data_IF_634943524510
#
_entry.id   IF_634943524510
#
_cell.length_a   1.000
_cell.length_b   1.000
_cell.length_c   1.000
_cell.angle_alpha   90.00
_cell.angle_beta   90.00
_cell.angle_gamma   90.00
#
_symmetry.space_group_name_H-M   'P 1'
#
loop_
_entity.id
_entity.type
_entity.pdbx_description
1 polymer ?
#
# COMPACT_ATOMS: atom_id res chain seq x y z
N UNK A 1 2.06 -28.94 56.80
CA UNK A 1 3.52 -29.69 56.89
C UNK A 1 3.89 -29.77 55.47
N UNK A 2 5.38 -28.87 54.76
CA UNK A 2 6.39 -28.89 54.03
C UNK A 2 6.16 -29.21 52.50
N UNK A 3 6.31 -28.75 51.56
CA UNK A 3 7.47 -28.68 51.02
C UNK A 3 8.00 -29.94 50.86
N UNK A 4 9.32 -29.91 49.68
CA UNK A 4 9.72 -31.03 48.96
C UNK A 4 8.73 -32.13 48.12
N UNK A 5 8.55 -32.29 46.59
CA UNK A 5 9.59 -32.29 45.81
C UNK A 5 9.23 -31.82 44.87
N UNK A 6 10.32 -30.50 44.52
CA UNK A 6 10.74 -30.04 42.79
C UNK A 6 11.86 -31.47 42.40
N UNK A 7 11.44 -31.09 40.57
CA UNK A 7 12.04 -31.86 39.65
C UNK A 7 11.77 -33.12 39.67
N UNK A 8 11.42 -33.34 38.26
CA UNK A 8 11.16 -34.30 37.19
C UNK A 8 9.79 -34.15 36.03
N UNK A 9 9.65 -33.33 34.62
CA UNK A 9 10.67 -33.82 33.74
C UNK A 9 10.42 -32.06 32.73
N UNK A 10 11.49 -31.77 32.46
CA UNK A 10 12.15 -31.06 31.40
C UNK A 10 11.77 -31.65 30.04
N UNK A 11 10.73 -31.80 29.26
CA UNK A 11 10.73 -32.51 27.71
C UNK A 11 9.02 -32.12 27.31
N UNK A 12 9.42 -31.07 26.25
CA UNK A 12 7.85 -31.09 25.47
C UNK A 12 7.67 -29.68 24.82
N UNK A 13 8.48 -28.67 25.32
CA UNK A 13 8.61 -28.55 23.34
C UNK A 13 7.60 -28.30 22.33
N UNK A 14 6.85 -27.31 22.16
CA UNK A 14 7.15 -26.56 21.12
C UNK A 14 5.61 -26.98 20.35
N UNK A 15 4.28 -27.04 20.11
CA UNK A 15 3.27 -26.49 18.79
C UNK A 15 2.42 -25.34 19.35
N UNK A 16 2.86 -24.12 18.13
CA UNK A 16 2.24 -23.08 17.49
C UNK A 16 1.23 -22.03 18.43
N UNK A 17 2.25 -21.35 18.68
CA UNK A 17 2.20 -19.72 18.60
C UNK A 17 2.65 -18.97 17.15
N UNK A 18 2.00 -19.81 16.26
CA UNK A 18 1.63 -18.85 14.84
C UNK A 18 1.19 -17.65 14.95
N UNK A 19 2.39 -16.46 15.17
CA UNK A 19 1.52 -15.31 15.39
C UNK A 19 2.02 -14.85 13.81
N UNK A 20 0.60 -14.81 12.72
CA UNK A 20 0.57 -14.55 11.50
C UNK A 20 1.40 -12.81 11.38
N UNK A 21 2.56 -12.72 11.53
CA UNK A 21 3.45 -11.58 11.07
C UNK A 21 2.86 -11.19 10.17
N UNK A 22 1.66 -10.71 9.23
CA UNK A 22 1.22 -10.24 8.30
C UNK A 22 2.20 -9.04 7.97
N UNK A 23 3.59 -9.13 7.31
CA UNK A 23 3.93 -8.09 6.86
C UNK A 23 3.41 -7.94 5.75
N UNK A 24 2.04 -7.14 6.27
CA UNK A 24 1.50 -6.72 5.08
C UNK A 24 2.66 -5.26 3.94
N UNK A 25 3.43 -6.40 3.53
CA UNK A 25 4.21 -5.34 2.14
C UNK A 25 2.90 -4.81 1.58
N UNK A 26 3.27 -3.25 1.25
CA UNK A 26 1.90 -3.06 0.85
C UNK A 26 2.06 -3.22 -0.76
N UNK A 27 1.35 -3.22 -1.74
CA UNK A 27 0.90 -3.44 -2.90
C UNK A 27 2.06 -2.24 -3.77
N UNK A 28 2.78 -3.63 -4.47
CA UNK A 28 4.07 -3.21 -5.12
C UNK A 28 3.40 -3.61 -6.37
N UNK A 29 4.23 -2.69 -7.78
CA UNK A 29 3.68 -2.39 -9.29
C UNK A 29 4.47 -3.88 -9.24
N UNK A 30 3.85 -4.97 -9.99
CA UNK A 30 4.63 -6.21 -10.51
C UNK A 30 5.33 -6.06 -11.98
N UNK A 31 4.53 -4.77 -12.75
CA UNK A 31 5.01 -4.66 -14.22
C UNK A 31 5.37 -3.47 -14.50
N UNK A 32 6.12 -3.31 -15.46
CA UNK A 32 5.93 -2.01 -16.40
C UNK A 32 4.44 -1.57 -16.33
N UNK A 33 3.68 -2.05 -17.03
CA UNK A 33 2.26 -1.81 -16.85
C UNK A 33 1.28 -1.47 -15.71
N UNK A 34 2.02 -1.82 -14.64
CA UNK A 34 0.97 -1.53 -13.17
C UNK A 34 1.81 -0.64 -12.45
N UNK A 35 3.36 -0.18 -13.39
CA UNK A 35 3.91 1.05 -12.94
C UNK A 35 3.44 2.78 -13.76
N UNK A 36 3.07 2.35 -14.75
CA UNK A 36 2.12 2.86 -15.84
C UNK A 36 0.73 3.65 -15.29
N UNK A 37 -0.04 2.58 -14.97
CA UNK A 37 -1.21 2.40 -13.80
C UNK A 37 -1.15 3.37 -12.63
N UNK A 38 -0.83 2.69 -12.12
CA UNK A 38 -0.45 3.64 -10.77
C UNK A 38 0.06 5.18 -11.15
N UNK A 39 1.05 5.67 -12.02
CA UNK A 39 1.45 6.57 -12.21
C UNK A 39 0.73 8.01 -12.44
N UNK A 40 -0.32 6.88 -13.75
CA UNK A 40 -1.50 7.33 -14.09
C UNK A 40 -2.78 7.63 -12.91
N UNK A 41 -3.17 6.66 -12.42
CA UNK A 41 -3.78 7.01 -10.88
C UNK A 41 -3.78 8.09 -10.18
N UNK A 42 -2.11 8.07 -10.21
CA UNK A 42 -1.99 9.19 -8.50
C UNK A 42 -1.68 10.82 -9.45
N UNK A 43 -1.96 11.04 -11.08
CA UNK A 43 -2.27 12.38 -11.58
C UNK A 43 -3.51 12.20 -11.48
N UNK A 44 -4.16 11.61 -11.57
CA UNK A 44 -5.86 12.21 -11.21
C UNK A 44 -6.21 12.00 -9.44
N UNK A 45 -5.54 11.20 -9.10
CA UNK A 45 -5.94 11.15 -7.08
C UNK A 45 -5.48 12.64 -6.98
N UNK A 46 -4.36 13.05 -7.07
CA UNK A 46 -3.81 14.22 -6.83
C UNK A 46 -4.64 15.49 -7.48
N UNK A 47 -5.29 15.25 -9.20
CA UNK A 47 -5.75 16.70 -9.41
C UNK A 47 -7.60 16.44 -8.38
N UNK A 48 -7.92 15.10 -8.65
CA UNK A 48 -9.30 15.77 -7.47
C UNK A 48 -8.79 16.02 -5.91
N UNK A 49 -7.90 15.52 -5.13
CA UNK A 49 -7.78 16.25 -4.06
C UNK A 49 -7.01 18.20 -4.11
N UNK A 50 -6.76 18.52 -5.20
CA UNK A 50 -6.52 20.18 -5.08
C UNK A 50 -7.88 20.26 -6.02
N UNK A 51 -8.57 19.50 -6.41
CA UNK A 51 -10.17 20.34 -7.12
C UNK A 51 -10.95 20.07 -5.51
N UNK A 52 -10.38 19.74 -4.02
CA UNK A 52 -11.12 19.66 -3.33
C UNK A 52 -12.19 18.71 -3.35
N UNK A 53 -12.09 17.54 -3.75
CA UNK A 53 -13.29 16.37 -4.11
C UNK A 53 -13.07 15.67 -2.88
N UNK A 54 -14.39 15.48 -2.40
CA UNK A 54 -15.01 15.08 -1.37
C UNK A 54 -13.78 13.07 -1.12
N UNK A 55 -12.91 12.57 -0.51
CA UNK A 55 -11.91 11.61 -0.45
C UNK A 55 -13.31 10.29 -1.05
N UNK A 56 -14.02 10.11 -0.31
CA UNK A 56 -14.91 9.21 -0.31
C UNK A 56 -15.78 9.21 -1.97
N UNK A 57 -15.49 10.43 -2.59
CA UNK A 57 -15.83 10.58 -4.00
C UNK A 57 -15.41 10.28 -4.73
N UNK A 58 -13.85 10.98 -4.58
CA UNK A 58 -12.72 10.16 -5.63
C UNK A 58 -12.56 9.00 -5.34
N UNK A 59 -12.58 7.90 -4.44
CA UNK A 59 -12.55 6.61 -4.36
C UNK A 59 -13.78 6.23 -5.19
N UNK A 60 -14.57 6.51 -5.24
CA UNK A 60 -15.76 5.99 -6.01
C UNK A 60 -15.23 6.54 -7.48
N UNK A 61 -14.65 7.90 -7.74
CA UNK A 61 -14.80 8.19 -9.36
C UNK A 61 -13.50 6.79 -9.49
N UNK A 62 -12.47 7.11 -8.91
CA UNK A 62 -11.47 6.29 -9.38
C UNK A 62 -11.45 4.77 -9.61
N UNK A 63 -12.37 4.10 -8.44
CA UNK A 63 -12.86 3.10 -8.85
C UNK A 63 -14.03 2.31 -10.02
N UNK A 64 -14.20 3.31 -10.44
CA UNK A 64 -14.78 3.51 -12.08
C UNK A 64 -13.86 3.71 -13.34
N UNK A 65 -12.85 4.78 -13.07
CA UNK A 65 -11.97 4.75 -13.82
C UNK A 65 -10.94 3.47 -14.46
N UNK A 66 -10.75 3.36 -13.36
CA UNK A 66 -9.60 2.15 -13.30
C UNK A 66 -10.09 0.23 -13.10
N UNK A 67 -11.31 0.37 -13.21
CA UNK A 67 -12.38 -0.81 -12.87
C UNK A 67 -11.74 -1.83 -11.70
N UNK A 68 -10.96 -0.62 -10.92
CA UNK A 68 -10.39 -1.82 -9.54
C UNK A 68 -11.29 -2.69 -8.66
N UNK A 69 -12.79 -2.52 -9.14
CA UNK A 69 -14.32 -3.54 -8.02
C UNK A 69 -13.59 -5.11 -8.23
N UNK A 70 -13.03 -5.33 -9.33
CA UNK A 70 -12.88 -6.92 -9.49
C UNK A 70 -11.33 -7.00 -8.55
N UNK A 71 -10.70 -6.20 -8.42
CA UNK A 71 -9.25 -6.75 -8.02
C UNK A 71 -8.61 -6.37 -6.55
N UNK A 72 -9.06 -7.49 -5.39
CA UNK A 72 -8.64 -6.93 -4.17
C UNK A 72 -7.55 -6.15 -4.30
N UNK A 73 -6.30 -6.51 -4.90
CA UNK A 73 -4.71 -5.65 -5.05
C UNK A 73 -4.97 -4.23 -5.73
N UNK A 74 -5.89 -4.17 -6.67
CA UNK A 74 -6.10 -3.22 -7.42
C UNK A 74 -6.59 -2.15 -6.63
N UNK A 75 -7.80 -2.18 -5.87
CA UNK A 75 -8.21 -1.71 -4.36
C UNK A 75 -7.51 -1.28 -3.39
N UNK A 76 -6.60 -2.19 -3.32
CA UNK A 76 -5.65 -1.74 -2.51
C UNK A 76 -4.51 -1.06 -3.03
N UNK A 77 -3.98 -0.89 -4.30
CA UNK A 77 -3.24 -0.35 -4.94
C UNK A 77 -3.67 1.23 -5.17
N UNK A 78 -4.92 1.13 -5.36
CA UNK A 78 -5.70 2.16 -5.84
C UNK A 78 -5.77 3.84 -4.31
N UNK A 79 -6.16 2.83 -3.50
CA UNK A 79 -6.58 3.11 -1.84
C UNK A 79 -5.10 3.97 -1.28
N UNK A 80 -3.86 3.33 -1.38
CA UNK A 80 -2.94 3.51 -0.98
C UNK A 80 -2.14 5.09 -1.86
N UNK A 81 -2.91 5.54 -3.01
CA UNK A 81 -2.02 6.20 -4.25
C UNK A 81 -3.58 7.44 -3.61
N UNK A 82 -4.76 7.11 -3.58
CA UNK A 82 -5.61 8.27 -2.82
C UNK A 82 -5.40 8.80 -1.73
N UNK A 83 -4.88 7.72 -0.73
CA UNK A 83 -4.44 8.20 0.73
C UNK A 83 -3.52 9.18 0.27
N UNK A 84 -2.39 8.48 -0.09
CA UNK A 84 -1.03 9.66 -0.15
C UNK A 84 -1.39 11.16 -0.96
N UNK A 85 -2.46 11.40 -2.10
CA UNK A 85 -2.51 12.51 -2.75
C UNK A 85 -3.95 13.11 -2.05
N UNK A 86 -4.27 12.65 -0.81
CA UNK A 86 -5.02 13.42 0.54
C UNK A 86 -4.59 13.89 1.45
N UNK A 87 -3.01 13.26 1.84
CA UNK A 87 -2.53 13.61 2.58
C UNK A 87 -0.76 14.39 2.73
N UNK A 88 -0.80 14.51 1.10
CA UNK A 88 0.32 15.16 0.26
C UNK A 88 0.22 16.46 0.05
N UNK A 89 0.78 17.37 0.14
CA UNK A 89 0.63 18.49 -0.81
C UNK A 89 1.63 18.51 -2.33
N UNK A 90 1.91 17.10 -2.51
CA UNK A 90 2.73 17.04 -3.67
C UNK A 90 2.03 17.32 -5.04
N UNK A 91 2.43 18.44 -6.10
CA UNK A 91 2.29 18.31 -7.19
C UNK A 91 1.53 17.49 -8.19
N UNK A 92 0.02 17.58 -8.87
CA UNK A 92 -0.24 16.99 -10.02
C UNK A 92 0.38 17.65 -11.05
N UNK A 93 0.89 16.49 -11.93
CA UNK A 93 1.03 17.17 -13.34
C UNK A 93 2.29 15.62 -14.03
N UNK A 94 2.67 16.09 -14.82
CA UNK A 94 3.43 15.03 -16.10
C UNK A 94 4.76 14.93 -15.45
N UNK A 95 5.61 16.03 -14.69
CA UNK A 95 6.93 15.46 -14.14
C UNK A 95 6.87 14.55 -13.00
N UNK A 96 5.82 14.73 -12.09
CA UNK A 96 5.35 14.00 -10.68
C UNK A 96 5.46 12.62 -11.46
N UNK A 97 4.37 12.17 -12.35
CA UNK A 97 4.04 11.11 -13.15
C UNK A 97 5.43 10.45 -13.61
N UNK A 98 6.03 11.13 -14.24
CA UNK A 98 7.39 10.20 -14.90
C UNK A 98 8.57 9.99 -13.65
N UNK A 99 8.08 10.62 -12.44
CA UNK A 99 9.77 10.21 -11.33
C UNK A 99 8.63 9.29 -10.87
N UNK A 100 7.40 9.18 -10.36
CA UNK A 100 6.61 8.30 -9.81
C UNK A 100 6.69 6.80 -10.77
N UNK A 101 6.46 6.91 -11.88
CA UNK A 101 6.86 5.97 -13.15
C UNK A 101 8.44 5.44 -13.05
N UNK A 102 9.55 6.27 -13.00
CA UNK A 102 10.94 5.64 -13.18
C UNK A 102 11.11 5.83 -11.66
N UNK A 103 10.70 5.76 -10.53
CA UNK A 103 10.76 5.78 -9.18
C UNK A 103 10.44 3.93 -8.99
N UNK A 104 9.35 3.19 -9.46
CA UNK A 104 8.57 2.62 -9.84
C UNK A 104 9.17 1.26 -10.49
N UNK A 105 9.81 1.45 -11.60
CA UNK A 105 10.45 1.14 -12.37
C UNK A 105 11.51 0.29 -11.81
N UNK A 106 12.70 1.10 -10.61
CA UNK A 106 14.18 1.57 -10.47
C UNK A 106 14.01 0.71 -9.34
N UNK A 107 12.73 0.53 -8.63
CA UNK A 107 12.84 0.19 -6.84
C UNK A 107 11.79 -1.48 -6.78
N UNK A 108 11.58 -1.61 -8.28
CA UNK A 108 11.07 -3.05 -8.21
C UNK A 108 9.15 -3.20 -7.73
N UNK A 109 9.11 -1.97 -8.27
CA UNK A 109 7.31 -1.92 -7.88
C UNK A 109 7.19 -0.69 -6.14
N UNK A 110 8.10 0.10 -5.58
CA UNK A 110 8.23 0.36 -4.95
C UNK A 110 7.68 2.43 -5.56
N UNK A 111 6.65 2.73 -4.63
CA UNK A 111 6.37 4.06 -5.39
C UNK A 111 6.42 5.30 -4.04
N UNK A 112 6.92 5.02 -2.51
CA UNK A 112 7.05 5.49 -1.93
C UNK A 112 7.66 6.52 -1.39
N UNK A 113 9.02 6.35 -2.19
CA UNK A 113 9.94 7.30 -2.06
C UNK A 113 9.46 8.43 -3.02
N UNK A 114 8.11 8.62 -3.91
CA UNK A 114 7.85 9.80 -4.66
C UNK A 114 6.16 10.08 -3.92
N UNK A 115 5.56 9.23 -3.60
CA UNK A 115 4.55 9.16 -2.76
C UNK A 115 4.39 9.41 -0.93
N UNK A 116 5.72 9.83 -0.46
CA UNK A 116 5.47 10.13 0.58
C UNK A 116 5.07 9.51 1.96
N UNK A 117 5.12 8.25 1.46
CA UNK A 117 4.70 7.17 2.37
C UNK A 117 5.56 6.13 2.84
N UNK A 118 6.07 6.12 3.88
CA UNK A 118 6.24 5.14 4.34
C UNK A 118 5.51 3.81 3.97
N UNK A 119 5.52 2.88 3.06
CA UNK A 119 4.48 1.71 2.52
C UNK A 119 5.37 0.61 3.51
#
# INVERSE_FOLDING_TARGET
MLQFTRIAALAGLAVAAASATGVSAAPRAESALECGIAADMAIVAHSLAREQIQRAKADTIMARIYDVAQSDRGKELMKDILDAAYVSGLPAGQKFAEELYATCMKSGGDMDPVLGKKL
#
